data_IF_920872794609
#
_entry.id   IF_920872794609
#
_cell.length_a   1.000
_cell.length_b   1.000
_cell.length_c   1.000
_cell.angle_alpha   90.00
_cell.angle_beta   90.00
_cell.angle_gamma   90.00
#
_symmetry.space_group_name_H-M   'P 1'
#
loop_
_entity.id
_entity.type
_entity.pdbx_description
1 polymer ?
#
# COMPACT_ATOMS: atom_id res chain seq x y z
N UNK A 1 -3.17 -2.58 -12.45
CA UNK A 1 -4.72 -2.52 -12.15
C UNK A 1 -5.25 -2.85 -13.02
N UNK A 2 -6.65 -3.57 -12.99
CA UNK A 2 -7.25 -4.15 -13.80
C UNK A 2 -9.01 -3.99 -13.12
N UNK A 3 -10.10 -3.51 -14.41
CA UNK A 3 -11.42 -3.30 -13.28
C UNK A 3 -12.35 -3.74 -14.48
N UNK A 4 -13.34 -4.44 -14.06
CA UNK A 4 -13.90 -5.09 -15.31
C UNK A 4 -15.55 -4.87 -14.82
N UNK A 5 -16.75 -3.98 -15.23
CA UNK A 5 -17.87 -3.49 -14.79
C UNK A 5 -18.86 -3.84 -15.64
N UNK A 6 -19.97 -4.26 -15.73
CA UNK A 6 -21.30 -4.92 -16.11
C UNK A 6 -22.32 -4.37 -15.41
N UNK A 7 -23.55 -3.87 -16.39
CA UNK A 7 -24.74 -3.60 -16.17
C UNK A 7 -26.00 -4.30 -17.10
N UNK A 8 -26.13 -5.41 -15.92
CA UNK A 8 -27.40 -5.94 -16.44
C UNK A 8 -29.18 -5.42 -16.38
N UNK A 9 -29.25 -5.19 -17.63
CA UNK A 9 -31.08 -4.68 -17.51
C UNK A 9 -31.82 -5.87 -17.35
N UNK A 10 -32.99 -6.27 -16.00
CA UNK A 10 -34.10 -7.12 -16.06
C UNK A 10 -35.04 -6.52 -16.48
N UNK A 11 -36.33 -6.98 -16.68
CA UNK A 11 -37.60 -7.08 -16.77
C UNK A 11 -37.99 -6.03 -16.04
N UNK A 12 -38.78 -4.87 -16.37
CA UNK A 12 -39.58 -3.77 -15.44
C UNK A 12 -38.66 -2.77 -14.48
N UNK A 13 -37.70 -2.05 -16.07
CA UNK A 13 -36.58 -1.23 -15.71
C UNK A 13 -35.82 -1.29 -14.69
N UNK A 14 -35.98 -2.80 -13.71
CA UNK A 14 -34.67 -3.18 -12.61
C UNK A 14 -33.05 -3.21 -13.80
N UNK A 15 -32.50 -2.91 -12.69
CA UNK A 15 -30.89 -3.00 -13.45
C UNK A 15 -30.10 -3.34 -12.19
N UNK A 16 -29.34 -4.28 -12.44
CA UNK A 16 -28.00 -4.79 -11.23
C UNK A 16 -27.15 -4.11 -12.13
N UNK A 17 -25.86 -3.35 -11.52
CA UNK A 17 -24.46 -3.03 -11.69
C UNK A 17 -23.55 -4.15 -11.07
N UNK A 18 -22.74 -4.33 -11.66
CA UNK A 18 -21.67 -5.00 -10.70
C UNK A 18 -20.04 -4.78 -11.49
N UNK A 19 -19.51 -4.47 -10.81
CA UNK A 19 -18.19 -4.24 -10.88
C UNK A 19 -17.06 -4.74 -9.85
N UNK A 20 -16.09 -5.63 -10.72
CA UNK A 20 -15.25 -6.22 -10.60
C UNK A 20 -13.89 -5.21 -10.24
N UNK A 21 -13.05 -4.87 -9.41
CA UNK A 21 -12.00 -4.21 -9.64
C UNK A 21 -10.56 -4.46 -9.14
N UNK A 22 -9.67 -5.46 -9.52
CA UNK A 22 -8.82 -5.79 -9.04
C UNK A 22 -7.24 -4.91 -9.48
N UNK A 23 -6.98 -4.89 -7.86
CA UNK A 23 -5.47 -4.19 -8.09
C UNK A 23 -4.62 -4.98 -7.68
N UNK A 24 -3.06 -4.80 -7.98
CA UNK A 24 -1.83 -5.63 -8.11
C UNK A 24 -1.94 -6.86 -8.71
N UNK A 25 -2.89 -7.06 -9.85
CA UNK A 25 -2.80 -8.39 -10.98
C UNK A 25 -1.50 -9.40 -10.63
N UNK A 26 -0.22 -8.36 -11.14
CA UNK A 26 0.98 -8.46 -11.36
C UNK A 26 1.64 -9.14 -9.85
N UNK A 27 0.98 -9.08 -8.55
CA UNK A 27 0.91 -9.41 -7.47
C UNK A 27 2.38 -8.85 -7.00
N UNK A 28 2.98 -7.92 -7.23
CA UNK A 28 4.24 -7.24 -6.62
C UNK A 28 3.88 -6.65 -5.72
N UNK A 29 4.47 -7.43 -4.57
CA UNK A 29 4.82 -7.39 -3.23
C UNK A 29 5.90 -6.42 -3.32
N UNK A 30 6.73 -5.95 -3.84
CA UNK A 30 7.99 -5.67 -3.71
C UNK A 30 8.02 -3.96 -4.12
N UNK A 31 7.19 -3.57 -4.37
CA UNK A 31 6.58 -1.91 -4.53
C UNK A 31 6.86 -1.40 -2.97
N UNK A 32 7.61 -0.14 -3.08
CA UNK A 32 7.67 0.41 -1.65
C UNK A 32 7.22 1.21 -2.09
N UNK A 33 5.67 2.06 -1.16
CA UNK A 33 5.01 2.23 -1.06
C UNK A 33 4.98 4.04 -0.44
N UNK A 34 6.20 3.59 0.98
CA UNK A 34 6.72 4.35 1.64
C UNK A 34 7.18 3.92 2.33
N UNK A 35 8.36 5.12 3.22
CA UNK A 35 9.47 4.58 4.47
C UNK A 35 9.50 5.77 5.56
N UNK A 36 9.85 5.40 6.23
CA UNK A 36 9.93 6.29 7.51
C UNK A 36 11.52 6.12 7.83
N UNK A 37 12.05 7.11 7.89
CA UNK A 37 13.54 7.15 8.22
C UNK A 37 13.68 9.11 8.87
N UNK A 38 13.83 8.40 10.55
CA UNK A 38 14.30 9.40 11.34
C UNK A 38 16.09 9.94 11.17
N UNK A 39 15.61 10.79 10.53
CA UNK A 39 17.30 11.97 10.21
C UNK A 39 18.19 11.84 11.86
N UNK A 40 17.96 10.70 12.59
CA UNK A 40 18.56 10.83 13.75
C UNK A 40 20.40 10.41 13.09
N UNK A 41 21.11 11.18 13.70
CA UNK A 41 23.09 10.38 13.62
C UNK A 41 23.17 10.06 15.18
N UNK A 42 23.84 9.09 15.06
CA UNK A 42 24.00 8.15 16.12
C UNK A 42 25.15 8.75 16.77
N UNK A 43 25.27 9.92 17.68
CA UNK A 43 26.40 10.09 18.17
C UNK A 43 26.59 9.57 19.63
N UNK A 44 27.66 9.23 20.14
CA UNK A 44 28.24 8.03 21.27
C UNK A 44 29.25 9.49 21.93
N UNK A 45 28.91 10.10 23.12
CA UNK A 45 29.14 10.96 24.08
C UNK A 45 30.59 10.11 24.89
N UNK A 46 31.73 10.26 24.72
CA UNK A 46 32.65 9.46 25.86
C UNK A 46 33.40 10.65 26.46
N UNK A 47 33.80 10.76 27.63
CA UNK A 47 34.33 12.11 28.45
C UNK A 47 33.84 13.11 27.99
N UNK A 48 32.62 13.86 27.62
CA UNK A 48 32.28 14.86 27.14
C UNK A 48 32.70 15.60 25.90
N UNK A 49 33.22 14.42 25.21
CA UNK A 49 33.07 15.08 23.98
C UNK A 49 32.38 14.03 23.12
N UNK A 50 31.30 14.44 21.99
CA UNK A 50 30.50 13.78 21.12
C UNK A 50 31.06 13.67 20.12
N UNK A 51 30.50 12.20 19.08
CA UNK A 51 31.36 11.84 18.02
C UNK A 51 30.64 11.29 17.47
N UNK A 52 30.44 11.52 16.24
CA UNK A 52 29.70 10.68 15.36
C UNK A 52 30.16 8.67 15.41
N UNK A 53 29.13 7.99 15.63
CA UNK A 53 29.29 6.33 16.13
C UNK A 53 29.17 5.82 14.61
N UNK A 54 30.33 4.96 14.18
CA UNK A 54 30.50 4.29 12.98
C UNK A 54 29.28 3.64 12.90
N UNK A 55 28.31 3.31 13.94
CA UNK A 55 26.86 2.32 13.60
C UNK A 55 26.27 3.13 13.19
N UNK A 56 26.29 2.90 11.64
CA UNK A 56 25.05 3.71 10.41
C UNK A 56 23.82 2.72 10.58
N UNK A 57 23.89 1.76 11.25
CA UNK A 57 22.94 0.88 11.50
C UNK A 57 21.74 0.74 12.93
N UNK A 58 22.23 1.93 13.59
CA UNK A 58 21.30 1.82 14.68
C UNK A 58 20.54 2.84 14.61
N UNK A 59 19.56 3.29 13.50
CA UNK A 59 18.43 3.71 13.22
C UNK A 59 18.34 3.13 11.55
N UNK A 60 17.75 2.37 11.80
CA UNK A 60 17.38 1.47 10.33
C UNK A 60 15.98 2.18 9.59
N UNK A 61 16.08 2.57 8.48
CA UNK A 61 14.94 3.02 7.69
C UNK A 61 14.02 2.04 7.62
N UNK A 62 12.68 2.00 8.10
CA UNK A 62 11.55 1.60 7.84
C UNK A 62 10.77 1.21 6.87
N UNK A 63 10.88 0.40 6.08
CA UNK A 63 9.49 0.63 4.34
C UNK A 63 8.27 -0.33 4.50
N UNK A 64 7.54 0.99 4.11
CA UNK A 64 5.95 0.55 3.95
C UNK A 64 6.31 -0.70 2.23
N UNK A 65 5.80 -1.59 2.53
CA UNK A 65 5.65 -1.81 1.15
C UNK A 65 4.00 -1.94 0.72
N UNK A 66 3.71 -1.69 -0.75
CA UNK A 66 2.09 -1.74 -1.56
C UNK A 66 1.48 -3.34 -0.46
N UNK A 67 0.19 -3.15 -0.74
CA UNK A 67 -0.50 -4.17 -0.39
C UNK A 67 -0.40 -5.23 -1.72
N UNK A 68 -0.51 -6.12 -1.29
CA UNK A 68 -0.55 -7.72 -2.39
C UNK A 68 -1.84 -7.11 -3.27
N UNK A 69 -1.85 -8.80 -4.38
CA UNK A 69 -3.43 -8.75 -4.57
C UNK A 69 -4.58 -8.46 -4.09
N UNK A 70 -5.48 -7.84 -5.01
CA UNK A 70 -6.34 -7.37 -4.03
C UNK A 70 -7.65 -6.84 -4.53
N UNK A 71 -8.67 -7.25 -4.29
CA UNK A 71 -9.72 -7.69 -5.24
C UNK A 71 -11.11 -6.73 -4.30
N UNK A 72 -11.83 -6.20 -5.44
CA UNK A 72 -13.45 -5.42 -4.45
C UNK A 72 -14.06 -5.98 -5.77
N UNK A 73 -15.06 -6.16 -4.95
CA UNK A 73 -17.01 -6.87 -6.19
C UNK A 73 -17.36 -6.14 -5.28
N UNK A 74 -18.11 -4.58 -6.05
CA UNK A 74 -19.31 -4.08 -5.78
C UNK A 74 -20.74 -4.50 -6.57
N UNK A 75 -21.93 -5.01 -6.40
CA UNK A 75 -22.49 -5.11 -6.64
C UNK A 75 -23.96 -4.16 -6.23
N UNK A 76 -24.33 -3.33 -7.37
CA UNK A 76 -25.49 -2.56 -7.01
C UNK A 76 -27.03 -3.19 -7.65
N UNK A 77 -28.09 -3.52 -6.36
CA UNK A 77 -29.36 -3.55 -7.67
C UNK A 77 -30.34 -2.15 -7.38
N UNK A 78 -30.43 -1.82 -8.43
CA UNK A 78 -31.25 -0.61 -8.73
C UNK A 78 -32.75 -1.51 -9.14
N UNK A 79 -34.01 -0.50 -8.12
CA UNK A 79 -35.25 -1.07 -8.59
C UNK A 79 -36.06 0.11 -9.22
#
# INVERSE_FOLDING_TARGET
>A
DLSVGKLIYLKNRKSININLSVNNVTNNTGMKTGGYQTGRIPTVTYRNNSFVSDNVVKYPAKYYYAWGFNFFLNVGFKF
#
